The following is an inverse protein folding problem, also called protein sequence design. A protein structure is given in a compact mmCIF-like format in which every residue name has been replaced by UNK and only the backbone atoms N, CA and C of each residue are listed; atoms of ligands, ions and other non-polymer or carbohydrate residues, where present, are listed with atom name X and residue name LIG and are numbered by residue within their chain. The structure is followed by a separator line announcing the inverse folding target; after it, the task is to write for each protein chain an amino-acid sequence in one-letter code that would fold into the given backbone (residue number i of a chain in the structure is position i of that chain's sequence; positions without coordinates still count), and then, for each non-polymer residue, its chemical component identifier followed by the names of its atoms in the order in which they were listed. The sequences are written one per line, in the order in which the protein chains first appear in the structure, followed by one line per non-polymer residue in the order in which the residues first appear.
data_IF_400131575783
#
_entry.id   IF_400131575783
#
_cell.length_a   1.000
_cell.length_b   1.000
_cell.length_c   1.000
_cell.angle_alpha   90.00
_cell.angle_beta   90.00
_cell.angle_gamma   90.00
#
_symmetry.space_group_name_H-M   'P 1'
#
loop_
_entity.id
_entity.type
_entity.pdbx_description
1 polymer ?
#
# COMPACT_ATOMS: atom_id res chain seq x y z
N UNK A 1 53.62 54.85 18.45
CA UNK A 1 52.51 56.22 18.17
C UNK A 1 51.89 56.44 17.19
N UNK A 2 50.84 57.06 16.91
CA UNK A 2 49.52 55.71 15.92
C UNK A 2 49.84 56.12 14.98
N UNK A 3 49.08 55.86 14.06
CA UNK A 3 48.27 56.63 12.26
C UNK A 3 47.16 55.23 11.92
N UNK A 4 46.22 55.53 12.95
CA UNK A 4 45.04 55.82 12.01
C UNK A 4 44.54 54.69 10.99
N UNK A 5 43.50 53.42 10.88
CA UNK A 5 43.01 52.59 10.35
C UNK A 5 42.04 53.70 9.32
N UNK A 6 41.65 53.76 8.58
CA UNK A 6 40.91 53.98 7.03
C UNK A 6 40.34 52.20 6.31
N UNK A 7 38.95 52.28 7.07
CA UNK A 7 38.30 50.80 6.38
C UNK A 7 37.45 51.92 4.81
N UNK A 8 37.75 51.29 3.26
CA UNK A 8 36.72 50.94 2.58
C UNK A 8 35.43 50.53 2.65
N UNK A 9 34.58 51.98 2.88
CA UNK A 9 33.04 51.46 3.04
C UNK A 9 32.98 50.74 1.48
N UNK A 10 31.73 49.05 2.08
CA UNK A 10 31.75 48.49 0.75
C UNK A 10 30.93 47.30 1.14
N UNK A 11 29.87 47.64 1.73
CA UNK A 11 28.45 46.94 2.23
C UNK A 11 28.19 46.43 0.33
N UNK A 12 27.98 45.15 0.23
CA UNK A 12 27.48 44.60 -1.13
C UNK A 12 26.44 44.78 -0.74
N UNK A 13 25.71 46.03 -2.16
CA UNK A 13 24.56 45.80 -2.00
C UNK A 13 23.99 44.69 -3.08
N UNK A 14 23.05 44.08 -2.02
CA UNK A 14 22.65 42.15 -2.49
C UNK A 14 21.52 42.93 -3.64
N UNK A 15 21.97 42.74 -4.27
CA UNK A 15 20.63 43.01 -5.92
C UNK A 15 19.35 42.09 -5.14
N UNK A 16 18.70 42.68 -5.01
CA UNK A 16 17.38 42.22 -5.50
C UNK A 16 17.15 41.20 -6.05
N UNK A 17 17.09 39.64 -5.99
CA UNK A 17 17.39 38.83 -6.88
C UNK A 17 15.73 38.39 -7.66
N UNK A 18 15.78 39.66 -9.00
CA UNK A 18 14.19 39.10 -8.92
C UNK A 18 13.77 37.92 -9.13
N UNK A 19 12.61 37.70 -8.61
CA UNK A 19 12.17 36.05 -8.65
C UNK A 19 11.89 35.44 -9.70
N UNK A 20 12.03 34.52 -10.52
CA UNK A 20 11.33 34.01 -11.75
C UNK A 20 9.85 34.21 -11.53
N UNK A 21 9.48 34.08 -12.61
CA UNK A 21 7.94 34.68 -12.50
C UNK A 21 6.83 33.69 -12.47
N UNK A 22 7.50 32.39 -12.48
CA UNK A 22 6.43 31.20 -11.69
C UNK A 22 6.35 30.99 -10.24
N UNK A 23 7.64 31.37 -9.92
CA UNK A 23 7.70 31.53 -8.30
C UNK A 23 6.81 32.55 -7.74
N UNK A 24 6.19 34.24 -8.87
CA UNK A 24 6.00 34.72 -8.43
C UNK A 24 4.27 34.88 -8.15
N UNK A 25 4.49 33.64 -9.27
CA UNK A 25 2.50 33.04 -9.32
C UNK A 25 2.64 31.83 -8.55
N UNK A 26 3.14 31.24 -8.42
CA UNK A 26 3.30 29.96 -6.99
C UNK A 26 3.42 30.33 -5.73
N UNK A 27 3.14 31.43 -5.67
CA UNK A 27 2.76 32.17 -3.96
C UNK A 27 1.56 32.87 -4.29
N UNK A 28 0.93 32.98 -5.56
CA UNK A 28 -0.55 33.54 -5.48
C UNK A 28 -1.15 32.48 -5.37
N UNK A 29 -0.96 31.34 -5.85
CA UNK A 29 -1.92 30.25 -5.23
C UNK A 29 -2.29 29.91 -4.85
N UNK A 30 -0.81 29.16 -3.36
CA UNK A 30 -0.49 29.12 -2.38
C UNK A 30 -1.28 29.93 -0.93
N UNK A 31 -1.26 31.12 -1.64
CA UNK A 31 -2.42 32.43 -0.87
C UNK A 31 -3.51 32.44 -0.59
N UNK A 32 -3.98 31.79 -1.64
CA UNK A 32 -5.76 31.27 -1.57
C UNK A 32 -6.17 31.17 -0.39
N UNK A 33 -7.44 31.36 0.07
CA UNK A 33 -7.94 31.01 1.63
C UNK A 33 -7.87 29.40 1.34
N UNK A 34 -7.80 28.57 2.41
CA UNK A 34 -8.05 27.04 2.72
C UNK A 34 -9.31 26.61 2.00
N UNK A 35 -10.43 26.85 1.88
CA UNK A 35 -11.63 26.78 1.15
C UNK A 35 -11.86 26.78 -0.42
N UNK A 36 -10.43 27.43 -0.96
CA UNK A 36 -11.11 27.90 -2.25
C UNK A 36 -9.52 26.41 -2.46
N UNK A 37 -8.59 26.22 -1.70
CA UNK A 37 -7.48 25.22 -1.76
C UNK A 37 -7.95 23.77 -1.36
N UNK A 38 -9.02 23.26 -0.70
CA UNK A 38 -9.65 22.29 -0.56
C UNK A 38 -10.74 22.38 -1.86
N UNK A 39 -11.64 23.13 -2.34
CA UNK A 39 -12.48 23.40 -3.48
C UNK A 39 -11.59 22.59 -4.56
N UNK A 40 -10.06 23.43 -4.88
CA UNK A 40 -9.71 22.72 -5.81
C UNK A 40 -8.86 21.26 -5.46
N UNK A 41 -8.75 20.75 -4.17
CA UNK A 41 -8.21 19.66 -4.22
C UNK A 41 -9.27 19.00 -4.77
N UNK A 42 -10.75 18.87 -4.36
CA UNK A 42 -11.30 18.17 -4.23
C UNK A 42 -11.92 18.07 -5.91
N UNK A 43 -11.43 18.64 -6.60
CA UNK A 43 -11.84 19.02 -8.13
C UNK A 43 -10.69 18.57 -8.91
N UNK A 44 -9.43 18.18 -7.93
CA UNK A 44 -8.37 17.14 -8.85
C UNK A 44 -8.86 15.90 -8.90
N UNK A 45 -8.10 15.59 -10.37
CA UNK A 45 -8.76 13.87 -10.78
C UNK A 45 -8.09 12.95 -9.86
N UNK A 46 -8.59 11.61 -9.34
CA UNK A 46 -7.51 11.07 -8.32
C UNK A 46 -6.39 10.43 -8.88
N UNK A 47 -6.32 10.59 -10.04
CA UNK A 47 -4.96 10.23 -10.67
C UNK A 47 -3.76 11.24 -10.17
N UNK A 48 -4.30 12.26 -10.51
CA UNK A 48 -3.37 13.45 -10.35
C UNK A 48 -3.28 13.89 -8.45
N UNK A 49 -4.01 13.66 -7.98
CA UNK A 49 -3.64 13.55 -6.14
C UNK A 49 -2.27 13.44 -5.64
N UNK A 50 -1.73 12.02 -6.06
CA UNK A 50 -0.42 11.68 -5.51
C UNK A 50 0.50 12.71 -5.87
N UNK A 51 0.73 13.31 -7.04
CA UNK A 51 1.67 14.83 -7.86
C UNK A 51 1.16 15.72 -7.07
N UNK A 52 -0.36 15.89 -6.65
CA UNK A 52 -0.24 17.05 -6.40
C UNK A 52 -0.64 17.13 -4.89
N UNK A 53 -0.41 16.36 -4.21
CA UNK A 53 0.08 15.92 -2.73
C UNK A 53 1.26 16.39 -2.33
N UNK A 54 2.15 15.37 -3.36
CA UNK A 54 3.76 15.82 -3.21
C UNK A 54 4.45 17.02 -3.83
N UNK A 55 3.53 18.16 -4.11
CA UNK A 55 4.53 19.30 -4.67
C UNK A 55 4.94 20.17 -3.18
N UNK A 56 3.97 20.49 -2.06
CA UNK A 56 4.51 20.97 -1.00
C UNK A 56 3.49 20.98 -0.20
N UNK A 57 3.72 21.04 1.05
CA UNK A 57 3.38 21.39 2.79
C UNK A 57 2.26 21.26 2.64
N UNK A 58 1.47 22.27 1.76
CA UNK A 58 0.51 23.17 2.10
C UNK A 58 -0.99 22.07 1.62
N UNK A 59 -0.25 21.67 0.10
CA UNK A 59 -1.50 20.91 -1.03
C UNK A 59 -1.42 19.44 -0.09
N UNK A 60 -0.19 19.00 0.87
CA UNK A 60 -0.67 17.51 1.58
C UNK A 60 -1.21 17.60 2.40
N UNK A 61 -1.76 18.85 2.99
CA UNK A 61 -2.58 18.92 4.03
C UNK A 61 -3.86 19.11 3.77
N UNK A 62 -4.20 19.97 2.58
CA UNK A 62 -5.34 20.44 1.76
C UNK A 62 -5.83 19.30 1.29
N UNK A 63 -5.02 18.58 0.52
CA UNK A 63 -5.37 17.30 -0.05
C UNK A 63 -5.50 16.50 0.54
N UNK A 64 -5.10 16.23 1.60
CA UNK A 64 -5.46 14.64 2.43
C UNK A 64 -6.37 14.26 2.51
N UNK A 65 -7.60 14.75 2.85
CA UNK A 65 -8.86 14.00 2.93
C UNK A 65 -9.82 13.98 1.31
N UNK A 66 -9.09 14.31 0.23
CA UNK A 66 -9.67 14.25 -0.70
C UNK A 66 -8.83 13.11 -1.37
N UNK A 67 -7.49 12.90 -1.28
CA UNK A 67 -6.72 11.48 -1.18
C UNK A 67 -6.97 10.42 -0.80
N UNK A 68 -7.74 10.23 0.41
CA UNK A 68 -8.15 9.25 1.31
C UNK A 68 -9.74 9.13 0.70
N UNK A 69 -10.28 9.94 0.68
CA UNK A 69 -11.89 9.59 0.27
C UNK A 69 -11.61 8.99 -1.68
N UNK A 70 -10.70 9.21 -2.31
CA UNK A 70 -10.55 9.26 -3.96
C UNK A 70 -10.01 7.93 -3.86
N UNK A 71 -8.66 7.55 -3.23
CA UNK A 71 -7.83 6.98 -4.09
C UNK A 71 -7.84 5.51 -2.40
N UNK A 72 -8.14 5.87 -1.35
CA UNK A 72 -7.99 4.78 -0.09
C UNK A 72 -9.26 4.24 0.54
N UNK A 73 -10.55 4.71 -0.27
CA UNK A 73 -11.76 4.43 0.21
C UNK A 73 -12.31 2.99 -0.40
N UNK A 74 -11.27 2.48 -1.31
CA UNK A 74 -11.39 1.27 -1.71
C UNK A 74 -9.84 0.32 -2.14
N UNK A 75 -9.75 -0.59 -1.17
CA UNK A 75 -8.57 -1.20 -0.93
C UNK A 75 -9.00 -2.80 -0.74
N UNK A 76 -7.28 -3.19 -1.93
CA UNK A 76 -7.36 -4.57 -1.89
C UNK A 76 -6.13 -4.98 -1.38
N UNK A 77 -5.87 -6.07 -0.65
CA UNK A 77 -5.05 -6.45 0.17
C UNK A 77 -4.76 -7.78 -0.25
N UNK A 78 -3.59 -8.65 -0.15
CA UNK A 78 -3.66 -9.95 0.19
C UNK A 78 -3.21 -10.63 1.48
N UNK A 79 -3.01 -11.71 2.09
CA UNK A 79 -2.64 -11.94 3.21
C UNK A 79 -0.84 -12.51 3.51
N UNK A 80 -0.24 -11.27 3.55
CA UNK A 80 0.75 -11.49 3.15
C UNK A 80 1.41 -9.98 4.65
N UNK A 81 2.78 -10.40 5.37
CA UNK A 81 3.05 -9.69 6.35
C UNK A 81 3.14 -8.68 6.25
N UNK A 82 3.58 -7.78 5.25
CA UNK A 82 3.79 -6.40 4.47
C UNK A 82 2.16 -6.02 3.90
N UNK A 83 1.56 -6.69 3.57
CA UNK A 83 0.25 -6.13 3.07
C UNK A 83 -0.35 -5.74 4.21
N UNK A 84 -0.34 -6.66 5.23
CA UNK A 84 -1.41 -6.54 6.15
C UNK A 84 -1.00 -4.71 7.00
N UNK A 85 0.29 -5.02 7.21
CA UNK A 85 1.35 -4.19 7.90
C UNK A 85 0.25 -2.86 7.20
N UNK A 86 0.70 -2.57 5.96
CA UNK A 86 0.11 -1.73 5.68
C UNK A 86 -1.30 -1.83 5.83
N UNK A 87 -2.19 -2.24 6.01
CA UNK A 87 -3.82 -2.25 5.98
C UNK A 87 -3.64 -1.43 7.54
N UNK A 88 -3.20 -2.35 9.14
CA UNK A 88 -2.69 -1.82 9.96
C UNK A 88 -2.66 0.08 10.01
N UNK A 89 -1.12 0.01 9.31
CA UNK A 89 -1.01 1.78 9.52
C UNK A 89 -2.20 2.13 8.65
N UNK A 90 -2.74 1.79 7.70
CA UNK A 90 -3.87 2.59 6.66
C UNK A 90 -4.86 2.90 7.71
N UNK A 91 -5.40 1.67 8.46
CA UNK A 91 -6.70 2.04 9.47
C UNK A 91 -6.29 2.54 10.48
N UNK A 92 -5.22 2.62 11.26
CA UNK A 92 -4.38 3.76 12.48
C UNK A 92 -4.42 4.68 11.37
N UNK A 93 -4.39 5.10 10.78
CA UNK A 93 -3.81 6.90 10.28
C UNK A 93 -5.30 7.67 10.63
N UNK A 94 -5.13 9.14 11.28
CA UNK A 94 -6.01 9.23 11.65
C UNK A 94 -7.19 10.06 10.45
N UNK A 95 -6.44 10.78 9.18
CA UNK A 95 -7.11 11.32 8.20
C UNK A 95 -7.04 10.15 7.47
N UNK A 96 -6.49 8.80 6.98
CA UNK A 96 -6.93 7.98 6.20
C UNK A 96 -8.00 6.74 6.08
N UNK A 97 -7.78 6.39 7.95
CA UNK A 97 -8.60 5.28 8.37
C UNK A 97 -10.09 5.67 8.11
N UNK A 98 -10.65 7.26 8.31
CA UNK A 98 -11.83 7.47 8.64
C UNK A 98 -12.28 7.62 7.07
N UNK A 99 -11.76 7.23 6.22
CA UNK A 99 -12.16 7.81 4.59
C UNK A 99 -12.37 5.88 4.09
N UNK A 100 -12.26 4.84 4.56
CA UNK A 100 -11.79 3.86 4.52
C UNK A 100 -13.54 3.07 4.42
N UNK A 101 -13.72 2.53 3.31
CA UNK A 101 -15.19 2.63 3.00
C UNK A 101 -15.71 0.79 2.60
N UNK A 102 -14.63 0.02 1.44
CA UNK A 102 -14.46 -1.04 1.21
C UNK A 102 -13.05 -1.93 1.63
N UNK A 103 -12.99 -2.64 1.79
CA UNK A 103 -11.46 -3.83 1.95
C UNK A 103 -11.58 -4.92 1.34
N UNK A 104 -11.11 -5.75 0.43
CA UNK A 104 -10.92 -6.78 -0.47
C UNK A 104 -9.51 -7.34 -0.26
N UNK A 105 -9.75 -8.85 0.25
CA UNK A 105 -9.08 -9.71 0.67
C UNK A 105 -8.84 -10.56 -1.03
N UNK A 106 -7.07 -11.06 -1.45
CA UNK A 106 -6.34 -11.69 -2.57
C UNK A 106 -7.16 -12.72 -1.79
N UNK A 107 -7.74 -14.40 -2.40
CA UNK A 107 -8.33 -15.49 -2.58
C UNK A 107 -7.03 -16.35 -2.55
N UNK A 108 -6.20 -15.95 -3.59
CA UNK A 108 -5.23 -16.74 -3.38
C UNK A 108 -4.06 -16.75 -2.52
N UNK A 109 -3.56 -18.04 -2.10
CA UNK A 109 -3.02 -17.61 -0.67
C UNK A 109 -1.47 -18.60 -1.88
N UNK A 110 -0.14 -18.14 -1.50
CA UNK A 110 0.85 -18.64 -1.79
C UNK A 110 1.19 -20.08 -0.77
N UNK A 111 1.75 -21.21 -1.46
CA UNK A 111 1.55 -22.09 -1.18
C UNK A 111 3.25 -23.21 -1.53
N UNK A 112 3.79 -23.52 -0.96
CA UNK A 112 5.38 -23.99 -0.90
C UNK A 112 5.25 -25.05 -0.81
N UNK A 113 4.93 -25.82 -1.55
CA UNK A 113 5.29 -27.74 -1.65
C UNK A 113 6.32 -28.13 -1.73
N UNK A 114 6.90 -29.24 -1.39
CA UNK A 114 7.65 -29.98 -1.61
C UNK A 114 8.35 -30.04 -3.44
N UNK A 115 7.10 -30.42 -4.03
CA UNK A 115 6.81 -30.41 -5.58
C UNK A 115 7.26 -29.18 -6.00
N UNK A 116 6.88 -27.92 -5.37
CA UNK A 116 7.40 -26.53 -6.27
C UNK A 116 8.74 -26.37 -5.84
N UNK A 117 9.56 -26.39 -5.22
CA UNK A 117 10.55 -26.96 -5.29
C UNK A 117 11.21 -27.54 -5.98
N UNK A 118 11.01 -28.80 -5.62
CA UNK A 118 11.95 -30.02 -6.52
C UNK A 118 11.90 -29.46 -7.90
N UNK A 119 10.43 -29.45 -9.10
CA UNK A 119 10.15 -28.50 -10.13
C UNK A 119 11.11 -27.38 -10.50
N UNK A 120 11.80 -26.27 -9.30
CA UNK A 120 12.14 -25.66 -9.62
C UNK A 120 13.20 -25.53 -10.08
N UNK A 121 14.09 -26.46 -8.60
CA UNK A 121 15.51 -26.87 -9.14
C UNK A 121 16.00 -27.89 -9.80
N UNK A 122 15.04 -28.40 -10.84
CA UNK A 122 14.91 -29.06 -11.96
C UNK A 122 15.00 -28.10 -13.17
N UNK A 123 13.76 -27.13 -13.50
CA UNK A 123 13.67 -26.31 -13.96
C UNK A 123 14.76 -25.23 -14.12
N UNK A 124 15.70 -25.05 -13.43
CA UNK A 124 16.72 -23.88 -13.28
C UNK A 124 18.42 -25.21 -13.94
N UNK A 125 18.06 -26.16 -14.04
CA UNK A 125 18.96 -27.50 -14.48
C UNK A 125 20.41 -27.25 -13.09
N UNK A 126 19.98 -26.86 -11.72
CA UNK A 126 20.67 -26.72 -10.74
C UNK A 126 21.31 -28.32 -10.55
N UNK A 127 22.52 -28.55 -10.86
CA UNK A 127 23.49 -29.89 -10.46
C UNK A 127 24.36 -29.94 -9.59
N UNK A 128 24.71 -28.35 -9.20
CA UNK A 128 25.47 -27.97 -8.40
C UNK A 128 24.91 -28.26 -6.90
N UNK A 129 25.51 -28.79 -6.43
CA UNK A 129 25.09 -29.54 -4.60
C UNK A 129 24.96 -27.59 -3.66
N UNK A 130 26.32 -27.09 -4.08
CA UNK A 130 26.01 -25.70 -3.30
C UNK A 130 25.19 -24.94 -3.40
N UNK A 131 24.93 -24.49 -4.95
CA UNK A 131 23.84 -23.83 -5.81
C UNK A 131 22.31 -24.65 -5.03
N UNK A 132 22.33 -25.51 -4.95
CA UNK A 132 21.15 -26.09 -4.45
C UNK A 132 20.80 -26.37 -2.86
N UNK A 133 22.26 -26.11 -1.97
CA UNK A 133 22.10 -25.66 -0.81
C UNK A 133 21.62 -24.31 -0.47
N UNK A 134 21.76 -23.66 -1.53
CA UNK A 134 21.72 -21.56 -1.13
C UNK A 134 19.75 -21.89 -1.30
N UNK A 135 19.71 -22.53 -2.43
CA UNK A 135 17.96 -22.42 -2.77
C UNK A 135 17.10 -23.01 -1.64
N UNK A 136 17.32 -24.27 -1.14
CA UNK A 136 17.42 -24.89 0.11
C UNK A 136 17.00 -23.88 1.29
N UNK A 137 17.76 -23.62 1.53
CA UNK A 137 18.16 -22.50 2.71
C UNK A 137 16.81 -21.22 2.35
N UNK A 138 16.96 -20.84 1.41
CA UNK A 138 16.27 -19.71 1.04
C UNK A 138 15.06 -19.73 1.05
N UNK A 139 14.37 -21.22 0.36
CA UNK A 139 12.98 -21.77 0.95
C UNK A 139 13.07 -21.93 2.05
N UNK A 140 13.48 -22.91 2.85
CA UNK A 140 13.09 -22.77 4.35
C UNK A 140 12.63 -21.49 5.00
N UNK A 141 13.72 -20.22 4.99
CA UNK A 141 13.58 -18.90 5.41
C UNK A 141 12.10 -18.57 4.80
N UNK A 142 12.06 -18.35 3.79
CA UNK A 142 11.04 -17.97 3.41
C UNK A 142 9.58 -18.57 3.46
N UNK A 143 9.80 -19.62 3.89
CA UNK A 143 8.26 -20.98 4.22
C UNK A 143 8.29 -20.38 5.88
N UNK A 144 9.42 -20.47 7.10
CA UNK A 144 9.41 -20.08 8.61
C UNK A 144 8.18 -19.09 8.19
N UNK A 145 8.96 -17.89 7.64
CA UNK A 145 8.67 -16.13 8.05
C UNK A 145 7.21 -16.37 7.30
N UNK A 146 6.64 -17.46 6.28
CA UNK A 146 5.63 -17.26 6.07
C UNK A 146 4.42 -17.69 6.82
N UNK A 147 4.76 -19.37 7.25
CA UNK A 147 4.18 -20.17 8.09
C UNK A 147 3.50 -19.20 9.85
N UNK A 148 4.73 -18.81 10.17
CA UNK A 148 4.65 -17.92 11.38
C UNK A 148 3.89 -16.91 11.15
N UNK A 149 3.78 -15.80 10.16
CA UNK A 149 2.53 -15.10 9.66
C UNK A 149 1.38 -15.33 9.76
N UNK A 150 1.01 -16.85 9.06
CA UNK A 150 -0.38 -17.19 8.55
C UNK A 150 -0.90 -18.13 10.31
N UNK A 151 0.48 -18.17 10.97
CA UNK A 151 -0.35 -18.89 12.15
C UNK A 151 -0.36 -18.35 13.19
N UNK A 152 0.25 -17.09 13.41
CA UNK A 152 0.46 -16.23 14.27
C UNK A 152 -0.03 -14.81 14.20
N UNK A 153 0.32 -14.41 13.38
CA UNK A 153 0.10 -12.51 12.91
C UNK A 153 -0.79 -12.37 12.34
N UNK A 154 -1.45 -13.24 11.17
CA UNK A 154 -2.70 -12.77 10.31
C UNK A 154 -3.73 -12.29 11.22
N UNK A 155 -4.32 -13.22 12.25
CA UNK A 155 -5.34 -13.03 12.95
C UNK A 155 -5.17 -11.59 13.71
N UNK A 156 -3.96 -11.30 14.37
CA UNK A 156 -3.77 -10.12 15.43
C UNK A 156 -3.89 -9.19 14.41
N UNK A 157 -3.36 -8.97 13.13
CA UNK A 157 -3.03 -7.87 12.26
C UNK A 157 -4.12 -7.35 12.05
N UNK A 158 -5.52 -8.57 11.12
CA UNK A 158 -6.39 -8.43 11.06
C UNK A 158 -7.43 -7.79 11.92
N UNK A 159 -7.27 -8.47 12.86
CA UNK A 159 -8.00 -7.95 14.26
C UNK A 159 -7.68 -6.52 14.59
N UNK A 160 -6.60 -6.23 14.83
CA UNK A 160 -5.77 -4.65 15.08
C UNK A 160 -6.44 -3.88 14.31
N UNK A 161 -6.01 -4.18 12.49
CA UNK A 161 -7.04 -3.07 11.56
C UNK A 161 -8.25 -3.31 11.60
N UNK A 162 -9.38 -3.97 11.94
CA UNK A 162 -10.78 -4.25 12.53
C UNK A 162 -11.15 -3.65 13.48
N UNK A 163 -10.36 -3.36 14.89
CA UNK A 163 -10.38 -2.23 15.97
C UNK A 163 -10.59 -1.10 15.12
N UNK A 164 -9.24 -0.71 14.57
CA UNK A 164 -8.88 0.64 14.08
C UNK A 164 -10.55 1.30 13.41
N UNK A 165 -10.74 0.53 12.86
CA UNK A 165 -11.64 0.94 12.15
C UNK A 165 -13.24 1.04 12.75
N UNK A 166 -13.67 0.01 14.07
CA UNK A 166 -14.31 0.61 14.88
C UNK A 166 -14.21 1.87 15.52
N UNK A 167 -12.98 2.10 15.70
CA UNK A 167 -12.41 3.97 16.21
C UNK A 167 -13.28 5.22 16.02
N UNK A 168 -13.37 4.67 14.36
CA UNK A 168 -14.07 5.51 13.20
C UNK A 168 -15.55 5.86 13.20
N UNK A 169 -15.78 4.72 13.54
CA UNK A 169 -17.30 4.50 13.73
C UNK A 169 -18.27 4.41 12.20
N UNK A 170 -17.06 4.13 10.97
CA UNK A 170 -17.68 4.20 9.97
C UNK A 170 -18.04 2.80 9.45
N UNK A 171 -19.40 2.44 9.02
CA UNK A 171 -19.54 0.77 8.99
C UNK A 171 -18.67 0.88 7.15
N UNK A 172 -17.86 -0.31 7.43
CA UNK A 172 -16.93 -0.91 6.01
C UNK A 172 -17.53 -2.05 5.76
N UNK A 173 -17.25 -1.91 4.33
CA UNK A 173 -17.57 -3.30 3.62
C UNK A 173 -16.03 -4.43 3.34
N UNK A 174 -16.10 -5.80 4.18
CA UNK A 174 -15.52 -6.60 3.41
C UNK A 174 -15.92 -7.46 2.88
N UNK A 175 -14.53 -7.91 1.72
CA UNK A 175 -15.16 -9.07 0.58
C UNK A 175 -13.27 -9.87 0.44
N UNK A 176 -14.08 -10.49 -0.85
CA UNK A 176 -12.58 -11.36 -1.04
C UNK A 176 -12.70 -10.94 -2.66
N UNK A 177 -11.41 -10.99 -3.57
CA UNK A 177 -11.18 -10.62 -4.79
C UNK A 177 -10.11 -11.78 -5.55
N UNK A 178 -10.85 -12.17 -6.43
CA UNK A 178 -9.89 -12.71 -7.31
C UNK A 178 -8.19 -12.17 -7.76
N UNK A 179 -7.20 -12.26 -7.40
CA UNK A 179 -6.22 -11.97 -7.57
C UNK A 179 -5.39 -12.58 -8.34
N UNK A 180 -5.68 -13.47 -9.17
CA UNK A 180 -4.86 -13.86 -10.11
C UNK A 180 -6.43 -14.72 -11.27
N UNK A 181 -5.97 -13.90 -12.39
CA UNK A 181 -6.53 -14.15 -13.44
C UNK A 181 -5.89 -15.13 -14.37
N UNK A 182 -6.36 -16.67 -14.31
CA UNK A 182 -5.74 -17.07 -15.89
C UNK A 182 -5.96 -16.41 -16.73
N UNK A 183 -5.27 -16.00 -18.04
CA UNK A 183 -5.67 -15.37 -19.27
C UNK A 183 -5.56 -17.19 -19.98
N UNK A 184 -6.83 -17.11 -20.60
CA UNK A 184 -6.55 -18.28 -21.46
C UNK A 184 -5.84 -18.14 -22.52
N UNK A 185 -5.54 -17.47 -23.33
CA UNK A 185 -4.85 -17.23 -24.48
C UNK A 185 -2.95 -16.87 -24.29
N UNK A 186 -2.77 -16.09 -22.72
CA UNK A 186 -1.52 -16.00 -22.16
C UNK A 186 -1.35 -17.37 -21.84
N UNK A 187 -0.31 -18.06 -21.81
CA UNK A 187 0.38 -19.22 -20.88
C UNK A 187 0.79 -18.41 -19.29
N UNK A 188 0.88 -16.85 -18.78
CA UNK A 188 1.07 -16.20 -17.62
C UNK A 188 0.21 -15.88 -16.86
N UNK A 189 -0.18 -15.94 -15.79
CA UNK A 189 -1.00 -15.54 -14.58
C UNK A 189 -1.04 -13.72 -14.97
N UNK A 190 -2.18 -13.11 -15.13
CA UNK A 190 -2.47 -11.86 -14.97
C UNK A 190 -2.84 -11.54 -13.16
N UNK A 191 -2.10 -10.99 -12.16
CA UNK A 191 -2.01 -10.64 -10.96
C UNK A 191 -3.03 -9.47 -11.02
N UNK A 192 -4.03 -9.35 -10.35
CA UNK A 192 -4.86 -8.23 -9.97
C UNK A 192 -4.09 -7.31 -9.15
N UNK A 193 -3.90 -5.94 -8.95
CA UNK A 193 -3.04 -5.25 -8.39
C UNK A 193 -3.74 -4.93 -7.11
N UNK A 194 -3.25 -5.24 -5.67
CA UNK A 194 -3.07 -5.62 -4.78
C UNK A 194 -1.86 -4.86 -3.74
N UNK A 195 -2.06 -4.11 -2.63
CA UNK A 195 -0.97 -3.23 -1.79
C UNK A 195 0.34 -5.16 -1.48
N UNK A 196 1.26 -4.67 -2.12
CA UNK A 196 2.24 -5.79 -2.04
C UNK A 196 2.39 -6.59 -2.54
N UNK A 197 1.48 -6.55 -3.88
CA UNK A 197 1.38 -7.66 -4.86
C UNK A 197 2.72 -7.89 -5.43
N UNK A 198 3.01 -6.30 -6.04
CA UNK A 198 4.37 -6.63 -7.18
C UNK A 198 5.84 -7.37 -6.03
N UNK A 199 5.61 -6.36 -4.64
CA UNK A 199 7.06 -7.36 -3.92
C UNK A 199 6.81 -8.62 -3.27
N UNK A 200 5.38 -8.81 -2.65
CA UNK A 200 5.71 -10.37 -2.63
C UNK A 200 5.79 -11.35 -3.89
N UNK A 201 4.83 -11.01 -4.96
CA UNK A 201 4.24 -12.09 -6.04
C UNK A 201 5.62 -12.04 -7.10
N UNK A 202 6.54 -10.80 -7.22
CA UNK A 202 7.25 -11.04 -8.49
C UNK A 202 8.65 -11.52 -8.29
N UNK A 203 8.88 -11.68 -6.95
CA UNK A 203 10.09 -12.06 -6.22
C UNK A 203 9.83 -13.75 -5.68
N UNK A 204 9.26 -14.87 -7.01
CA UNK A 204 8.64 -15.65 -6.15
C UNK A 204 8.92 -16.88 -7.47
N UNK A 205 10.08 -17.30 -7.62
CA UNK A 205 10.69 -18.46 -8.67
C UNK A 205 10.26 -19.50 -8.37
N UNK A 206 9.96 -19.94 -6.81
CA UNK A 206 9.49 -21.08 -6.46
C UNK A 206 8.30 -21.66 -5.85
N UNK A 207 7.33 -20.73 -5.68
CA UNK A 207 6.08 -20.22 -5.15
C UNK A 207 4.97 -20.56 -5.94
N UNK A 208 3.99 -21.87 -5.72
CA UNK A 208 2.76 -22.12 -6.20
C UNK A 208 1.81 -21.38 -5.70
N UNK A 209 0.56 -20.63 -6.25
CA UNK A 209 -0.65 -19.84 -5.74
C UNK A 209 -1.59 -20.86 -6.16
N UNK A 210 -2.42 -21.42 -4.57
CA UNK A 210 -3.52 -21.92 -4.46
C UNK A 210 -4.68 -21.20 -4.31
N UNK A 211 -5.63 -21.04 -4.86
CA UNK A 211 -6.97 -20.44 -4.54
C UNK A 211 -7.82 -20.78 -3.26
N UNK A 212 -7.70 -20.10 -2.01
CA UNK A 212 -7.82 -19.89 -0.90
C UNK A 212 -8.88 -19.47 -0.24
N UNK A 213 -10.32 -19.00 -1.37
CA UNK A 213 -11.40 -18.46 -1.13
C UNK A 213 -12.36 -18.58 0.44
N UNK A 214 -12.95 -20.15 0.79
CA UNK A 214 -13.36 -20.45 1.36
C UNK A 214 -12.28 -20.33 2.65
N UNK A 215 -11.34 -20.22 2.95
CA UNK A 215 -10.22 -20.20 4.07
C UNK A 215 -10.36 -18.46 4.27
N UNK A 216 -9.62 -17.36 2.93
CA UNK A 216 -10.36 -16.24 3.31
C UNK A 216 -11.29 -15.97 3.86
N UNK A 217 -12.55 -16.34 3.39
CA UNK A 217 -13.46 -15.80 4.00
C UNK A 217 -13.56 -16.39 5.47
N UNK A 218 -13.19 -17.49 5.71
CA UNK A 218 -13.44 -18.09 7.35
C UNK A 218 -12.39 -17.33 8.34
N UNK A 219 -11.22 -16.95 7.63
CA UNK A 219 -10.03 -15.78 8.69
C UNK A 219 -10.99 -14.67 8.73
N UNK A 220 -11.49 -14.01 7.32
CA UNK A 220 -12.26 -13.08 8.18
C UNK A 220 -13.31 -13.15 9.19
N UNK A 221 -14.47 -13.93 8.96
CA UNK A 221 -15.44 -14.30 9.61
C UNK A 221 -14.98 -14.48 11.09
N UNK A 222 -14.22 -14.81 11.03
CA UNK A 222 -13.46 -15.60 12.29
C UNK A 222 -13.26 -14.16 13.33
N UNK A 223 -12.23 -13.60 12.65
CA UNK A 223 -11.54 -12.21 13.03
C UNK A 223 -12.31 -11.16 13.72
N UNK A 224 -13.74 -11.24 12.92
CA UNK A 224 -14.56 -10.18 12.73
C UNK A 224 -15.51 -10.65 13.92
N UNK A 225 -15.47 -11.93 14.76
CA UNK A 225 -16.36 -12.50 15.74
C UNK A 225 -15.23 -11.96 16.62
N UNK A 226 -14.21 -12.57 16.63
CA UNK A 226 -13.22 -12.22 17.53
C UNK A 226 -13.11 -10.48 18.67
N UNK A 227 -13.29 -9.92 17.67
CA UNK A 227 -13.15 -8.50 18.15
C UNK A 227 -14.53 -7.75 17.72
N UNK A 228 -15.32 -7.96 17.72
CA UNK A 228 -17.05 -7.88 17.38
C UNK A 228 -16.87 -7.16 16.25
N UNK A 229 -16.39 -7.34 15.43
CA UNK A 229 -16.71 -6.33 14.12
C UNK A 229 -17.65 -6.62 13.62
N UNK A 230 -18.92 -4.98 13.03
CA UNK A 230 -19.71 -5.84 12.08
C UNK A 230 -19.57 -4.64 11.01
N UNK A 231 -19.24 -5.87 9.89
CA UNK A 231 -18.93 -5.06 8.75
C UNK A 231 -20.59 -4.64 8.12
N UNK A 232 -20.74 -3.91 7.24
CA UNK A 232 -22.15 -3.66 6.63
C UNK A 232 -22.27 -4.93 5.79
N UNK A 233 -21.08 -5.61 5.08
CA UNK A 233 -21.35 -7.03 4.38
C UNK A 233 -19.98 -7.81 4.17
N UNK A 234 -20.55 -8.83 4.31
CA UNK A 234 -19.39 -9.74 3.83
C UNK A 234 -19.66 -10.81 2.81
N UNK A 235 -19.33 -10.04 1.46
CA UNK A 235 -19.45 -11.03 0.21
C UNK A 235 -18.30 -11.19 -0.87
N UNK A 236 -18.77 -11.88 -2.00
CA UNK A 236 -18.10 -12.14 -2.82
C UNK A 236 -18.20 -11.16 -4.12
N UNK A 237 -17.13 -10.95 -5.21
CA UNK A 237 -17.00 -10.24 -6.36
C UNK A 237 -17.67 -8.84 -6.41
N UNK A 238 -16.83 -7.77 -6.56
CA UNK A 238 -17.01 -6.63 -7.67
C UNK A 238 -15.96 -7.29 -8.70
N UNK A 239 -16.85 -7.59 -9.62
CA UNK A 239 -15.68 -8.08 -11.06
C UNK A 239 -14.71 -7.13 -11.25
N UNK A 240 -13.55 -7.61 -12.07
CA UNK A 240 -12.39 -6.85 -12.34
C UNK A 240 -12.33 -5.41 -13.06
N UNK A 241 -13.48 -4.34 -12.50
CA UNK A 241 -12.71 -3.05 -12.67
C UNK A 241 -11.95 -2.08 -11.67
N UNK A 242 -10.79 -2.07 -12.26
CA UNK A 242 -9.94 -1.32 -12.01
C UNK A 242 -10.52 0.26 -11.34
N UNK A 243 -10.52 0.20 -10.25
CA UNK A 243 -11.03 1.40 -9.67
C UNK A 243 -9.98 2.30 -10.17
#
# INVERSE_FOLDING_TARGET
MPTTTSLPDGSPQTKSRKLPPHRKYAMKFLTLPNEILLTISNAVDPEDLPNFRLTCKTLNDVSAKAFGEKRLAHGRFIFTEFSMQGLVDLTAHPVFGPCVREIMFGTHRVTNNLRTLLNHIEMLGITDNDRAMEVLRLFDEKWTRRSDFETRLLELMLGEALCNLQMWGSGVILGVFDDIQLDPQRKAAHLLGAYGSALEYASLPFRSMVVSENTALQVIRNVCRNVNFQPKSVGLYLHGEEI
#
